data_IF_284767156897
#
_entry.id   IF_284767156897
#
_cell.length_a   1.000
_cell.length_b   1.000
_cell.length_c   1.000
_cell.angle_alpha   90.00
_cell.angle_beta   90.00
_cell.angle_gamma   90.00
#
_symmetry.space_group_name_H-M   'P 1'
#
loop_
_entity.id
_entity.type
_entity.pdbx_description
1 polymer ?
#
# COMPACT_ATOMS: atom_id res chain seq x y z
N UNK A 1 -14.36 17.69 -3.46
CA UNK A 1 -13.56 16.23 -3.37
C UNK A 1 -14.97 14.92 -3.43
N UNK A 2 -14.18 13.96 -4.65
CA UNK A 2 -15.11 13.15 -4.69
C UNK A 2 -14.08 11.94 -3.89
N UNK A 3 -14.44 11.64 -2.93
CA UNK A 3 -13.45 10.77 -2.54
C UNK A 3 -13.82 9.20 -2.53
N UNK A 4 -14.23 9.20 -2.81
CA UNK A 4 -15.51 7.84 -3.85
C UNK A 4 -14.61 7.08 -4.48
N UNK A 5 -14.22 8.21 -5.46
CA UNK A 5 -13.59 7.82 -6.62
C UNK A 5 -11.83 7.71 -7.22
N UNK A 6 -11.78 7.52 -5.64
CA UNK A 6 -9.76 7.34 -5.44
C UNK A 6 -9.30 5.64 -4.84
N UNK A 7 -8.65 5.41 -5.62
CA UNK A 7 -8.19 3.94 -5.07
C UNK A 7 -6.75 4.28 -4.87
N UNK A 8 -6.46 3.70 -3.60
CA UNK A 8 -4.72 3.71 -3.58
C UNK A 8 -4.68 2.47 -3.95
N UNK A 9 -3.21 2.22 -4.71
CA UNK A 9 -2.39 1.42 -5.13
C UNK A 9 -1.15 1.29 -5.10
N UNK A 10 -0.70 0.64 -4.65
CA UNK A 10 1.27 0.69 -4.41
C UNK A 10 1.80 0.45 -5.72
N UNK A 11 1.25 0.00 -6.64
CA UNK A 11 2.02 -0.70 -7.93
C UNK A 11 3.67 -0.80 -7.81
N UNK A 12 3.58 -2.01 -6.47
CA UNK A 12 5.10 -2.09 -5.60
C UNK A 12 5.39 -3.20 -6.60
N UNK A 13 6.83 -3.29 -6.22
CA UNK A 13 7.84 -4.25 -6.69
C UNK A 13 8.41 -5.44 -5.55
N UNK A 14 9.45 -5.93 -6.01
CA UNK A 14 10.30 -6.65 -4.59
C UNK A 14 10.92 -5.47 -4.27
N UNK A 15 11.10 -4.41 -4.45
CA UNK A 15 11.94 -3.13 -3.82
C UNK A 15 10.67 -3.06 -2.57
N UNK A 16 9.30 -3.30 -2.33
CA UNK A 16 8.36 -2.46 -1.70
C UNK A 16 9.41 -3.20 0.20
N UNK A 17 9.53 -2.14 0.88
CA UNK A 17 9.76 -2.81 2.25
C UNK A 17 11.13 -3.55 2.44
N UNK A 18 11.69 -3.32 1.27
CA UNK A 18 13.05 -3.99 0.80
C UNK A 18 14.29 -3.23 1.26
N UNK A 19 15.86 -3.41 1.92
CA UNK A 19 16.98 -2.78 1.81
C UNK A 19 17.28 -1.93 0.58
N UNK A 20 17.73 -0.92 0.56
CA UNK A 20 18.71 -0.39 -0.77
C UNK A 20 19.66 -1.96 -1.59
N UNK A 21 19.65 -1.77 -2.86
CA UNK A 21 20.08 -3.18 -3.03
C UNK A 21 19.31 -3.04 -5.06
N UNK A 22 19.78 -4.41 -5.67
CA UNK A 22 19.53 -4.67 -6.24
C UNK A 22 18.18 -5.71 -6.63
N UNK A 23 17.79 -6.02 -7.46
CA UNK A 23 16.30 -6.69 -7.36
C UNK A 23 15.74 -7.17 -8.70
N UNK A 24 15.09 -8.19 -8.63
CA UNK A 24 14.70 -8.80 -10.59
C UNK A 24 13.28 -8.94 -9.94
N UNK A 25 12.11 -8.66 -11.15
CA UNK A 25 10.97 -9.33 -11.27
C UNK A 25 10.99 -10.03 -12.82
N UNK A 26 10.91 -11.01 -12.84
CA UNK A 26 11.00 -11.75 -13.96
C UNK A 26 12.65 -11.58 -14.81
N UNK A 27 12.77 -11.39 -15.88
CA UNK A 27 14.41 -11.03 -16.15
C UNK A 27 14.18 -9.49 -16.15
N UNK A 28 13.56 -8.49 -15.34
CA UNK A 28 13.74 -6.86 -15.29
C UNK A 28 14.59 -6.92 -13.87
N UNK A 29 15.62 -6.46 -14.33
CA UNK A 29 16.70 -5.94 -12.52
C UNK A 29 16.14 -4.75 -12.85
N UNK A 30 16.01 -4.42 -11.36
CA UNK A 30 15.72 -3.51 -10.95
C UNK A 30 16.79 -2.51 -9.72
N UNK A 31 16.76 -1.48 -9.54
CA UNK A 31 18.00 -1.00 -8.70
C UNK A 31 16.85 -0.09 -7.85
N UNK A 32 17.21 0.34 -6.16
CA UNK A 32 16.22 0.54 -5.38
C UNK A 32 17.53 1.60 -4.43
N UNK A 33 17.72 2.51 -4.48
CA UNK A 33 18.69 4.01 -4.08
C UNK A 33 17.84 3.78 -2.16
N UNK A 34 18.32 5.03 -1.62
CA UNK A 34 17.75 5.54 -0.22
C UNK A 34 16.39 6.12 -0.40
N UNK A 35 15.83 6.13 -1.52
CA UNK A 35 14.58 6.74 -1.60
C UNK A 35 13.62 5.68 -1.94
N UNK A 36 12.40 5.64 -1.83
CA UNK A 36 11.45 4.48 -2.10
C UNK A 36 11.00 4.63 -3.86
N UNK A 37 11.78 4.80 -4.73
CA UNK A 37 11.29 4.49 -6.04
C UNK A 37 12.48 3.30 -6.19
N UNK A 38 12.08 2.87 -7.16
CA UNK A 38 12.66 1.49 -7.96
C UNK A 38 12.58 2.21 -9.52
N UNK A 39 14.01 1.86 -9.67
CA UNK A 39 14.43 2.34 -11.13
C UNK A 39 14.90 1.09 -12.29
N UNK A 40 14.84 0.87 -13.74
CA UNK A 40 15.53 0.21 -14.27
C UNK A 40 16.95 0.78 -14.20
N UNK A 41 17.96 0.14 -14.59
CA UNK A 41 19.45 0.19 -14.28
C UNK A 41 19.88 0.45 -15.57
N UNK A 42 19.39 0.69 -16.31
CA UNK A 42 19.33 1.06 -18.13
C UNK A 42 18.72 2.23 -18.30
N UNK A 43 17.71 2.39 -17.63
CA UNK A 43 17.40 3.59 -18.26
C UNK A 43 17.39 5.01 -17.50
N UNK A 44 17.15 4.73 -16.23
CA UNK A 44 17.54 5.16 -14.68
C UNK A 44 15.58 5.96 -14.62
N UNK A 45 14.71 5.17 -15.22
CA UNK A 45 13.63 5.65 -15.45
C UNK A 45 12.55 4.58 -13.93
N UNK A 46 11.51 5.24 -13.52
CA UNK A 46 10.86 4.45 -12.64
C UNK A 46 10.28 2.91 -13.25
N UNK A 47 10.02 1.96 -12.27
CA UNK A 47 9.23 0.88 -13.07
C UNK A 47 8.69 0.18 -11.65
N UNK A 48 7.45 0.81 -11.61
CA UNK A 48 6.61 0.23 -10.24
C UNK A 48 7.20 1.15 -9.11
N UNK A 49 6.98 0.56 -8.38
CA UNK A 49 6.96 1.11 -6.79
C UNK A 49 7.93 0.38 -5.48
N UNK A 50 8.50 1.18 -4.59
CA UNK A 50 9.03 0.27 -3.45
C UNK A 50 8.44 1.15 -2.24
N UNK A 51 6.98 1.33 -2.42
CA UNK A 51 6.34 2.28 -1.40
C UNK A 51 5.46 0.66 -1.20
N UNK A 52 5.29 0.95 0.43
CA UNK A 52 3.93 0.00 1.42
C UNK A 52 2.79 0.82 1.22
N UNK A 53 1.26 0.28 1.26
CA UNK A 53 0.38 0.67 1.33
C UNK A 53 0.32 1.90 2.62
N UNK A 54 0.51 1.05 3.44
CA UNK A 54 0.80 1.78 4.80
C UNK A 54 1.26 3.18 4.59
N UNK A 55 2.55 3.09 4.32
CA UNK A 55 3.42 4.35 3.71
C UNK A 55 2.65 5.34 2.88
N UNK A 56 1.51 4.88 1.92
CA UNK A 56 0.83 5.49 0.67
C UNK A 56 0.00 6.07 1.49
N UNK A 57 -1.12 5.28 2.57
CA UNK A 57 -1.99 5.87 3.56
C UNK A 57 -1.83 6.98 4.26
N UNK A 58 0.09 7.52 4.40
CA UNK A 58 0.69 8.23 5.63
C UNK A 58 0.68 9.35 4.21
N UNK A 59 1.53 9.12 3.25
CA UNK A 59 1.27 10.24 2.18
C UNK A 59 0.81 10.96 1.46
N UNK A 60 -0.41 10.43 1.74
CA UNK A 60 -1.78 11.13 1.48
C UNK A 60 -2.68 12.33 2.38
N UNK A 61 -2.69 11.29 3.64
CA UNK A 61 -2.95 12.45 4.42
C UNK A 61 -1.90 13.95 4.63
N UNK A 62 -1.08 13.20 4.43
CA UNK A 62 0.67 14.61 4.57
C UNK A 62 -0.07 15.42 3.43
N UNK A 63 -0.13 15.23 2.21
CA UNK A 63 0.02 15.74 0.58
C UNK A 63 -1.57 16.87 0.78
N UNK A 64 -2.22 16.14 1.26
CA UNK A 64 -4.01 16.55 1.06
C UNK A 64 -4.56 17.02 1.99
N UNK A 65 -3.99 17.01 3.42
CA UNK A 65 -4.82 17.68 4.97
C UNK A 65 -5.73 16.62 4.59
N UNK A 66 -5.99 15.01 4.78
CA UNK A 66 -7.29 14.61 4.91
C UNK A 66 -6.90 13.55 6.10
N UNK A 67 -8.05 13.30 6.67
CA UNK A 67 -8.39 12.43 8.18
C UNK A 67 -7.46 10.96 7.76
N UNK A 68 -7.17 10.09 8.91
CA UNK A 68 -6.62 8.77 8.57
C UNK A 68 -8.20 7.80 8.00
N UNK A 69 -9.31 8.02 8.39
CA UNK A 69 -10.25 7.50 7.87
C UNK A 69 -10.72 7.47 6.59
N UNK A 70 -10.71 8.71 6.15
CA UNK A 70 -10.74 9.21 4.48
C UNK A 70 -9.84 8.50 3.60
N UNK A 71 -8.12 8.47 4.01
CA UNK A 71 -6.94 7.91 3.71
C UNK A 71 -6.98 6.58 3.63
N UNK A 72 -7.87 5.60 4.75
CA UNK A 72 -8.03 4.34 4.48
C UNK A 72 -9.01 3.83 3.41
N UNK A 73 -10.37 4.13 3.96
CA UNK A 73 -11.60 4.53 2.62
C UNK A 73 -10.76 4.16 1.26
N UNK A 74 -9.67 5.04 0.93
CA UNK A 74 -9.01 4.68 -0.70
C UNK A 74 -8.22 3.50 -0.45
N UNK A 75 -7.86 2.91 0.73
CA UNK A 75 -7.03 1.76 0.58
C UNK A 75 -7.82 0.68 0.89
N UNK A 76 -9.20 0.67 1.40
CA UNK A 76 -9.81 -0.66 1.60
C UNK A 76 -11.63 -0.66 1.21
N UNK A 77 -12.55 0.28 1.86
CA UNK A 77 -13.39 0.73 1.27
C UNK A 77 -14.16 1.08 -0.56
N UNK A 78 -13.13 2.04 -0.63
CA UNK A 78 -13.10 2.14 -2.19
C UNK A 78 -12.28 0.93 -3.22
N UNK A 79 -11.48 0.18 -3.00
CA UNK A 79 -11.54 -0.71 -4.02
C UNK A 79 -12.38 -2.18 -3.69
N UNK A 80 -12.94 -2.34 -2.41
CA UNK A 80 -13.73 -3.01 -1.57
C UNK A 80 -15.04 -3.08 -2.44
N UNK A 81 -15.84 -1.80 -2.74
CA UNK A 81 -16.67 -1.49 -3.64
C UNK A 81 -16.72 -1.62 -5.20
N UNK A 82 -15.68 -1.55 -5.41
CA UNK A 82 -15.75 -1.84 -6.98
C UNK A 82 -15.41 -3.45 -6.80
N UNK A 83 -15.04 -4.50 -6.08
CA UNK A 83 -14.62 -5.34 -6.56
C UNK A 83 -15.58 -6.00 -6.22
N UNK A 84 -17.09 -5.70 -5.12
CA UNK A 84 -18.34 -6.26 -5.09
C UNK A 84 -19.12 -6.29 -5.92
N UNK A 85 -18.82 -5.47 -7.16
CA UNK A 85 -19.54 -5.77 -8.29
C UNK A 85 -19.05 -6.88 -9.03
N UNK A 86 -18.31 -7.84 -8.42
CA UNK A 86 -17.37 -8.44 -9.53
C UNK A 86 -18.27 -10.11 -9.04
N UNK A 87 -17.06 -11.14 -9.43
CA UNK A 87 -17.51 -12.29 -9.69
C UNK A 87 -16.26 -12.55 -8.29
N UNK A 88 -15.38 -11.83 -8.17
CA UNK A 88 -14.41 -11.99 -7.30
C UNK A 88 -14.63 -11.63 -5.75
N UNK A 89 -16.52 -11.02 -5.22
CA UNK A 89 -16.43 -10.70 -4.10
C UNK A 89 -17.38 -11.73 -3.40
N UNK A 90 -16.84 -13.09 -3.90
CA UNK A 90 -17.22 -14.37 -2.89
C UNK A 90 -15.94 -14.70 -2.47
N UNK A 91 -14.91 -14.20 -3.11
CA UNK A 91 -13.39 -14.79 -2.30
C UNK A 91 -12.81 -13.21 -1.62
N UNK A 92 -13.82 -12.91 -1.25
CA UNK A 92 -13.31 -11.22 -0.39
C UNK A 92 -14.59 -11.41 0.72
N UNK A 93 -15.50 -12.02 0.78
CA UNK A 93 -16.74 -11.79 1.90
C UNK A 93 -16.41 -12.75 3.14
N UNK A 94 -15.09 -14.43 2.78
CA UNK A 94 -14.57 -14.84 3.75
C UNK A 94 -13.47 -14.21 4.80
N UNK A 95 -13.71 -14.12 5.80
CA UNK A 95 -12.76 -13.95 6.85
C UNK A 95 -12.90 -12.12 7.37
N UNK A 96 -12.08 -12.37 8.86
CA UNK A 96 -11.79 -10.90 9.21
C UNK A 96 -10.74 -10.15 8.92
N UNK A 97 -10.83 -9.01 8.97
CA UNK A 97 -10.05 -8.14 7.96
C UNK A 97 -9.91 -7.00 8.65
N UNK A 98 -8.46 -6.88 9.45
CA UNK A 98 -8.55 -5.50 10.61
C UNK A 98 -7.00 -4.92 10.00
N UNK A 99 -6.63 -3.96 10.44
CA UNK A 99 -5.35 -2.85 10.45
C UNK A 99 -5.79 -2.16 11.77
N UNK A 100 -4.83 -2.48 12.76
CA UNK A 100 -4.97 -1.68 13.84
C UNK A 100 -4.05 -0.42 13.81
N UNK A 101 -4.20 1.03 13.76
CA UNK A 101 -3.57 2.09 13.72
C UNK A 101 -3.79 2.63 15.43
N UNK A 102 -2.32 2.98 15.35
CA UNK A 102 -2.09 4.04 16.58
C UNK A 102 -1.47 5.32 16.19
N UNK A 103 -1.84 6.35 16.62
CA UNK A 103 -0.86 7.77 16.36
C UNK A 103 0.39 8.12 17.59
N UNK A 104 1.06 8.61 16.82
CA UNK A 104 2.39 8.44 17.50
C UNK A 104 3.10 9.14 17.63
N UNK A 105 4.24 9.93 18.16
CA UNK A 105 5.06 11.33 17.92
C UNK A 105 5.52 11.93 16.70
N UNK A 106 5.57 10.57 15.68
CA UNK A 106 6.28 10.64 14.21
C UNK A 106 4.87 10.41 13.39
N UNK A 107 3.77 10.57 14.08
CA UNK A 107 2.48 10.16 12.71
C UNK A 107 2.11 8.91 13.22
N UNK A 108 0.94 8.49 12.30
CA UNK A 108 0.41 7.32 12.28
C UNK A 108 0.75 5.96 12.01
N UNK A 109 1.01 4.60 13.00
CA UNK A 109 1.79 3.62 12.25
C UNK A 109 0.69 2.28 12.18
N UNK A 110 1.28 1.45 11.58
CA UNK A 110 0.54 0.19 11.70
C UNK A 110 0.84 -0.52 12.91
N UNK A 111 0.41 -1.29 13.72
CA UNK A 111 0.79 -1.77 14.57
C UNK A 111 0.38 -3.12 14.48
N UNK A 112 -1.09 -3.76 13.97
CA UNK A 112 -0.87 -5.07 13.82
C UNK A 112 -2.08 -5.21 12.56
N UNK A 113 -1.77 -6.63 11.71
CA UNK A 113 -2.78 -6.47 10.55
C UNK A 113 -3.17 -8.22 10.72
N UNK A 114 -4.42 -8.44 10.89
CA UNK A 114 -5.82 -9.58 10.36
C UNK A 114 -5.87 -9.63 9.01
N UNK A 115 -5.42 -11.29 9.00
CA UNK A 115 -6.23 -11.82 7.21
C UNK A 115 -6.85 -12.75 7.71
N UNK A 116 -8.13 -13.51 8.23
CA UNK A 116 -8.69 -14.49 8.52
C UNK A 116 -7.91 -14.84 9.38
N UNK A 117 -7.15 -15.87 9.79
CA UNK A 117 -6.60 -16.73 10.93
C UNK A 117 -4.60 -16.31 11.19
N UNK A 118 -4.46 -15.17 10.21
CA UNK A 118 -3.59 -14.70 10.01
C UNK A 118 -3.16 -13.55 11.08
N UNK A 119 -2.34 -13.70 11.79
CA UNK A 119 -1.96 -12.54 12.30
C UNK A 119 -0.50 -12.31 12.35
N UNK A 120 -0.60 -10.67 11.69
CA UNK A 120 1.30 -9.88 12.11
C UNK A 120 1.01 -8.68 13.20
N UNK A 121 2.09 -8.47 13.97
CA UNK A 121 2.29 -7.53 15.51
C UNK A 121 3.25 -7.23 14.89
N UNK A 122 3.58 -5.54 14.45
CA UNK A 122 4.44 -5.05 14.40
C UNK A 122 5.21 -4.35 15.85
#
# INVERSE_FOLDING_TARGET
>A
KCSERVILITDATAGAAATPGRYRLGELELILGSDPVIYDPKTSRPVGSAVTLEQCVRNVMQWYDISLDEAVSWASENPLKLLSATKANSLITEGERTVWWKEEKDGWKVKAAQSGKFLYSA
#
